data_IF_851548337304
#
_entry.id   IF_851548337304
#
_cell.length_a   1.000
_cell.length_b   1.000
_cell.length_c   1.000
_cell.angle_alpha   90.00
_cell.angle_beta   90.00
_cell.angle_gamma   90.00
#
_symmetry.space_group_name_H-M   'P 1'
#
loop_
_entity.id
_entity.type
_entity.pdbx_description
1 polymer ?
#
# COMPACT_ATOMS: atom_id res chain seq x y z
N UNK A 1 24.84 -22.18 -8.17
CA UNK A 1 24.40 -22.69 -9.27
C UNK A 1 23.09 -22.47 -8.84
N UNK A 2 22.59 -21.09 -8.68
CA UNK A 2 21.40 -20.71 -8.30
C UNK A 2 20.42 -20.96 -9.76
N UNK A 3 19.26 -21.64 -9.15
CA UNK A 3 18.13 -21.63 -10.43
C UNK A 3 16.72 -20.82 -9.87
N UNK A 4 17.09 -19.84 -11.87
CA UNK A 4 16.21 -19.27 -11.89
C UNK A 4 14.90 -20.31 -11.81
N UNK A 5 14.20 -19.80 -10.90
CA UNK A 5 12.51 -20.35 -11.10
C UNK A 5 11.79 -19.30 -10.77
N UNK A 6 11.91 -18.70 -12.56
CA UNK A 6 11.00 -17.57 -12.96
C UNK A 6 9.30 -17.88 -11.85
N UNK A 7 8.60 -17.08 -11.80
CA UNK A 7 7.29 -17.07 -10.89
C UNK A 7 6.10 -16.83 -12.33
N UNK A 8 5.90 -17.96 -13.05
CA UNK A 8 5.17 -17.72 -14.25
C UNK A 8 3.87 -16.73 -13.87
N UNK A 9 3.49 -15.69 -14.05
CA UNK A 9 2.52 -14.75 -13.96
C UNK A 9 1.84 -15.48 -14.71
N UNK A 10 0.38 -15.74 -14.55
CA UNK A 10 -0.57 -15.88 -16.20
C UNK A 10 -1.77 -14.63 -15.46
N UNK A 11 -1.37 -13.67 -16.24
CA UNK A 11 -2.77 -12.56 -16.50
C UNK A 11 -3.81 -13.40 -17.13
N UNK A 12 -5.02 -13.42 -16.68
CA UNK A 12 -6.22 -13.45 -17.55
C UNK A 12 -7.10 -12.39 -17.75
N UNK A 13 -6.14 -11.86 -18.38
CA UNK A 13 -7.27 -10.48 -18.79
C UNK A 13 -8.01 -10.71 -20.91
N UNK A 14 -8.97 -10.43 -20.27
CA UNK A 14 -10.13 -10.83 -22.07
C UNK A 14 -9.89 -10.43 -23.23
N UNK A 15 -10.04 -10.75 -24.37
CA UNK A 15 -10.42 -10.42 -25.62
C UNK A 15 -8.99 -10.34 -26.72
N UNK A 16 -8.61 -11.41 -27.46
CA UNK A 16 -8.31 -11.58 -28.28
C UNK A 16 -8.54 -12.05 -29.63
N UNK A 17 -9.25 -11.76 -30.37
CA UNK A 17 -10.36 -12.73 -31.31
C UNK A 17 -9.35 -13.05 -32.52
N UNK A 18 -9.17 -14.36 -32.54
CA UNK A 18 -8.89 -15.09 -33.67
C UNK A 18 -8.51 -16.51 -34.33
N UNK A 19 -9.96 -17.02 -34.04
CA UNK A 19 -10.25 -18.62 -35.04
C UNK A 19 -9.46 -19.62 -33.74
N UNK A 20 -10.05 -20.85 -34.44
CA UNK A 20 -11.50 -21.28 -34.02
C UNK A 20 -11.17 -22.59 -33.12
N UNK A 21 -12.16 -23.20 -32.21
CA UNK A 21 -13.11 -24.34 -31.77
C UNK A 21 -14.12 -24.31 -30.53
N UNK A 22 -15.35 -24.30 -31.22
CA UNK A 22 -16.55 -24.43 -31.09
C UNK A 22 -16.86 -25.34 -29.45
N UNK A 23 -17.51 -24.75 -28.59
CA UNK A 23 -18.70 -25.19 -27.80
C UNK A 23 -19.22 -24.07 -26.82
N UNK A 24 -20.61 -24.10 -27.49
CA UNK A 24 -22.10 -23.65 -26.93
C UNK A 24 -22.03 -22.94 -25.75
N UNK A 25 -22.49 -21.43 -26.48
CA UNK A 25 -22.58 -20.71 -25.29
C UNK A 25 -24.29 -21.21 -24.03
N UNK A 26 -23.83 -20.82 -22.69
CA UNK A 26 -24.75 -20.80 -21.84
C UNK A 26 -24.65 -19.20 -21.28
N UNK A 27 -25.13 -18.25 -21.66
CA UNK A 27 -24.97 -17.33 -20.90
C UNK A 27 -26.38 -17.38 -19.43
N UNK A 28 -25.44 -16.85 -18.22
CA UNK A 28 -26.39 -16.78 -17.30
C UNK A 28 -25.70 -15.90 -16.83
N UNK A 29 -26.22 -14.90 -16.11
CA UNK A 29 -25.90 -13.64 -16.17
C UNK A 29 -25.89 -12.98 -14.12
N UNK A 30 -24.73 -13.12 -13.94
CA UNK A 30 -24.67 -13.11 -12.68
C UNK A 30 -23.74 -11.24 -12.45
N UNK A 31 -24.80 -10.54 -11.43
CA UNK A 31 -23.00 -9.02 -11.07
C UNK A 31 -22.34 -9.56 -10.02
N UNK A 32 -21.92 -8.16 -9.86
CA UNK A 32 -21.00 -8.01 -8.89
C UNK A 32 -19.03 -9.15 -8.64
N UNK A 33 -18.11 -7.52 -9.06
CA UNK A 33 -16.65 -7.63 -9.10
C UNK A 33 -16.24 -9.17 -8.02
N UNK A 34 -15.24 -10.01 -8.35
CA UNK A 34 -14.50 -10.75 -7.72
C UNK A 34 -13.24 -10.16 -7.53
N UNK A 35 -12.76 -10.06 -6.20
CA UNK A 35 -11.12 -9.77 -5.83
C UNK A 35 -10.77 -11.27 -6.43
N UNK A 36 -9.33 -11.49 -6.79
CA UNK A 36 -8.93 -12.57 -6.73
C UNK A 36 -7.87 -12.79 -6.09
N UNK A 37 -8.28 -13.85 -5.04
CA UNK A 37 -7.04 -14.34 -4.63
C UNK A 37 -6.31 -15.18 -5.06
N UNK A 38 -4.88 -15.16 -5.23
CA UNK A 38 -3.34 -15.97 -6.17
C UNK A 38 -2.97 -17.08 -4.70
N UNK A 39 -3.45 -18.38 -5.15
CA UNK A 39 -2.64 -19.04 -4.27
C UNK A 39 -1.82 -19.66 -4.86
N UNK A 40 -0.37 -19.04 -3.83
CA UNK A 40 0.75 -19.56 -4.40
C UNK A 40 0.51 -20.97 -4.13
N UNK A 41 0.64 -21.73 -4.88
CA UNK A 41 0.94 -23.52 -4.78
C UNK A 41 1.87 -23.76 -4.43
N UNK A 42 2.40 -24.13 -3.43
CA UNK A 42 3.23 -25.25 -2.55
C UNK A 42 3.13 -26.27 -2.96
N UNK A 43 3.97 -27.53 -3.65
CA UNK A 43 3.69 -28.84 -4.07
C UNK A 43 3.41 -29.79 -2.90
N UNK A 44 2.44 -29.34 -1.65
CA UNK A 44 1.88 -30.59 -1.11
C UNK A 44 0.60 -31.26 -1.39
N UNK A 45 0.81 -32.35 -1.96
CA UNK A 45 -0.29 -33.37 -2.34
C UNK A 45 -0.73 -34.22 -1.28
N UNK A 46 -1.20 -33.58 -0.26
CA UNK A 46 -1.80 -34.48 0.65
C UNK A 46 -3.18 -33.46 1.24
N UNK A 47 -4.43 -33.13 0.84
CA UNK A 47 -5.49 -32.98 1.65
C UNK A 47 -6.54 -32.85 1.32
N UNK A 48 -7.12 -34.15 0.38
CA UNK A 48 -8.94 -33.77 0.16
C UNK A 48 -9.52 -34.52 1.56
N UNK A 49 -10.36 -33.71 1.68
CA UNK A 49 -11.46 -34.00 2.32
C UNK A 49 -11.37 -32.92 3.58
N UNK A 50 -11.83 -31.82 3.64
CA UNK A 50 -12.18 -31.40 4.38
C UNK A 50 -12.58 -29.74 3.96
N UNK A 51 -13.53 -28.59 4.19
CA UNK A 51 -13.72 -27.61 3.63
C UNK A 51 -13.01 -26.94 3.89
N UNK A 52 -11.32 -26.66 3.96
CA UNK A 52 -10.20 -25.81 4.10
C UNK A 52 -10.80 -24.59 3.90
N UNK A 53 -11.26 -23.29 4.17
CA UNK A 53 -11.28 -22.03 4.10
C UNK A 53 -9.90 -21.24 3.85
N UNK A 54 -9.20 -21.76 2.67
CA UNK A 54 -8.13 -21.25 2.58
C UNK A 54 -7.86 -19.61 2.60
N UNK A 55 -7.58 -19.44 3.31
CA UNK A 55 -7.28 -17.49 3.80
C UNK A 55 -5.89 -17.38 3.05
N UNK A 56 -6.42 -16.86 2.21
CA UNK A 56 -4.77 -16.63 1.44
C UNK A 56 -3.51 -15.66 1.88
N UNK A 57 -2.39 -15.63 2.20
CA UNK A 57 -1.29 -14.90 2.74
C UNK A 57 -1.00 -13.76 1.83
N UNK A 58 -1.76 -13.46 0.78
CA UNK A 58 -0.88 -12.65 -0.45
C UNK A 58 -2.48 -11.88 -0.86
N UNK A 59 -2.68 -11.01 -0.95
CA UNK A 59 -3.36 -10.57 -1.74
C UNK A 59 -3.11 -9.11 -2.78
N UNK A 60 -3.52 -9.40 -4.51
CA UNK A 60 -2.46 -8.50 -4.60
C UNK A 60 -3.57 -7.92 -5.41
N UNK A 61 -4.14 -6.30 -5.35
CA UNK A 61 -4.92 -5.63 -5.73
C UNK A 61 -4.66 -4.72 -7.30
N UNK A 62 -4.94 -5.34 -8.03
CA UNK A 62 -4.95 -4.93 -9.23
C UNK A 62 -6.04 -4.01 -9.80
N UNK A 63 -6.39 -2.55 -9.09
CA UNK A 63 -7.14 -2.13 -9.18
C UNK A 63 -7.04 -0.35 -9.23
N UNK A 64 -7.34 0.43 -10.15
CA UNK A 64 -6.64 1.94 -9.67
C UNK A 64 -7.34 2.84 -9.39
N UNK A 65 -7.08 3.35 -7.92
CA UNK A 65 -7.94 3.97 -7.27
C UNK A 65 -8.49 3.63 -6.18
N UNK A 66 -8.30 2.70 -5.82
CA UNK A 66 -8.64 1.41 -4.15
C UNK A 66 -7.91 1.68 -2.87
N UNK A 67 -6.27 2.06 -3.88
CA UNK A 67 -5.32 1.89 -2.53
C UNK A 67 -5.42 2.21 -1.30
N UNK A 68 -6.29 4.11 -1.16
CA UNK A 68 -6.91 4.36 0.05
C UNK A 68 -7.44 3.61 0.65
N UNK A 69 -8.82 2.54 0.34
CA UNK A 69 -9.56 1.81 0.99
C UNK A 69 -8.74 0.79 1.82
N UNK A 70 -7.86 0.39 1.21
CA UNK A 70 -6.71 -0.72 1.71
C UNK A 70 -5.78 -0.02 2.84
N UNK A 71 -5.19 1.01 2.67
CA UNK A 71 -4.86 1.37 3.88
C UNK A 71 -5.70 1.69 5.49
N UNK A 72 -7.03 1.72 5.17
CA UNK A 72 -7.82 1.70 6.59
C UNK A 72 -7.63 0.58 6.96
N UNK A 73 -7.26 -0.61 5.81
CA UNK A 73 -7.19 -2.44 6.91
C UNK A 73 -5.67 -2.81 7.60
N UNK A 74 -4.42 -1.58 7.06
CA UNK A 74 -3.49 -1.52 7.22
C UNK A 74 -2.87 -1.79 8.89
N UNK A 75 -2.22 -2.17 9.57
CA UNK A 75 -1.55 -2.05 10.72
C UNK A 75 -0.04 -1.77 10.45
N UNK A 76 0.10 -1.96 9.10
CA UNK A 76 1.87 -1.76 9.27
C UNK A 76 1.55 -1.23 7.38
N UNK A 77 2.34 -0.65 7.02
CA UNK A 77 2.39 -0.04 5.80
C UNK A 77 4.20 0.14 5.32
N UNK A 78 4.11 -0.34 4.62
CA UNK A 78 5.35 -0.27 3.55
C UNK A 78 4.80 0.74 2.37
N UNK A 79 5.67 1.64 1.98
CA UNK A 79 5.63 2.42 0.77
C UNK A 79 6.23 2.43 -0.28
N UNK A 80 6.21 2.19 -1.38
CA UNK A 80 7.17 1.68 -1.95
C UNK A 80 7.65 2.68 -2.77
N UNK A 81 8.60 2.62 -4.42
CA UNK A 81 9.27 3.43 -4.84
C UNK A 81 10.78 4.35 -4.05
N UNK A 82 10.55 4.23 -3.17
CA UNK A 82 11.73 4.76 -2.01
C UNK A 82 12.72 3.81 -1.66
N UNK A 83 12.83 2.40 -2.51
CA UNK A 83 14.26 1.55 -2.41
C UNK A 83 15.26 1.47 -3.27
N UNK A 84 14.40 2.14 -4.62
CA UNK A 84 14.84 2.31 -5.96
C UNK A 84 15.30 3.60 -6.16
N UNK A 85 15.42 3.83 -7.30
CA UNK A 85 15.80 6.08 -8.00
C UNK A 85 14.86 6.45 -8.71
N UNK A 86 13.52 6.19 -7.78
CA UNK A 86 11.62 6.96 -8.77
C UNK A 86 11.91 7.72 -7.50
N UNK A 87 12.36 7.64 -6.12
CA UNK A 87 12.48 8.66 -5.16
C UNK A 87 11.38 9.07 -3.93
N UNK A 88 10.38 8.15 -4.21
CA UNK A 88 9.36 7.98 -3.28
C UNK A 88 8.36 7.90 -3.77
N UNK A 89 7.39 7.54 -2.79
CA UNK A 89 5.67 7.84 -2.95
C UNK A 89 5.12 8.31 -2.01
N UNK A 90 3.70 8.74 -2.18
CA UNK A 90 2.87 9.59 -0.99
C UNK A 90 2.65 8.26 0.33
N UNK A 91 3.82 9.23 1.44
CA UNK A 91 3.84 8.52 2.83
C UNK A 91 2.29 9.33 3.43
N UNK A 92 1.47 10.01 3.25
CA UNK A 92 0.97 11.03 3.52
C UNK A 92 -0.75 9.81 3.75
N UNK A 93 -0.86 9.03 2.99
CA UNK A 93 -1.70 8.37 2.72
C UNK A 93 -2.06 7.03 3.34
N UNK A 94 -1.17 6.31 4.09
CA UNK A 94 -1.22 5.44 4.98
C UNK A 94 -0.51 5.97 6.63
N UNK A 95 -0.39 7.19 6.50
CA UNK A 95 0.01 8.07 7.56
C UNK A 95 -1.40 8.50 8.59
N UNK A 96 -1.99 9.21 7.76
CA UNK A 96 -3.44 9.64 7.98
C UNK A 96 -4.29 7.87 8.10
N UNK A 97 -4.26 7.05 7.55
CA UNK A 97 -5.28 6.29 8.87
C UNK A 97 -4.04 5.14 9.91
N UNK A 98 -3.21 6.01 10.10
CA UNK A 98 -2.44 5.49 10.99
C UNK A 98 -2.15 4.18 11.25
N UNK A 99 -1.45 4.07 10.09
CA UNK A 99 -0.30 2.73 10.34
C UNK A 99 0.92 2.73 10.58
N UNK A 100 1.51 1.72 11.05
CA UNK A 100 3.52 1.93 11.19
C UNK A 100 3.61 2.04 10.04
N UNK A 101 4.23 3.47 9.55
CA UNK A 101 4.91 3.39 7.83
C UNK A 101 6.09 3.21 8.02
N UNK A 102 6.94 2.17 6.83
CA UNK A 102 8.15 2.56 6.60
C UNK A 102 8.49 2.64 5.39
N UNK A 103 9.53 3.03 5.09
CA UNK A 103 9.94 3.25 3.59
C UNK A 103 10.72 3.02 2.93
N UNK A 104 11.93 3.42 1.72
CA UNK A 104 13.42 2.83 1.41
C UNK A 104 13.65 4.39 1.27
N UNK A 105 15.32 4.56 1.22
CA UNK A 105 16.05 5.48 1.45
C UNK A 105 16.25 6.73 0.78
N UNK A 106 15.48 6.23 -0.61
CA UNK A 106 15.47 7.14 -1.71
C UNK A 106 14.11 7.99 -1.69
N UNK A 107 13.49 9.16 -1.03
CA UNK A 107 12.87 9.75 -0.80
C UNK A 107 12.92 11.42 -1.41
N UNK A 108 13.48 11.81 -2.46
CA UNK A 108 13.46 12.74 -2.89
C UNK A 108 13.11 13.48 -3.35
N UNK A 109 11.47 13.12 -3.62
CA UNK A 109 10.62 14.19 -4.30
C UNK A 109 9.83 13.67 -2.87
N UNK A 110 9.63 13.35 -1.70
CA UNK A 110 8.88 13.50 -0.53
C UNK A 110 9.95 13.72 0.74
N UNK A 111 11.21 14.51 0.47
CA UNK A 111 11.64 15.21 1.40
C UNK A 111 11.63 15.79 2.49
N UNK A 112 10.77 16.34 2.37
CA UNK A 112 9.81 17.95 3.28
C UNK A 112 9.70 16.86 4.38
N UNK A 113 8.28 16.23 3.79
CA UNK A 113 7.24 14.91 4.50
C UNK A 113 7.75 14.22 5.20
N UNK A 114 8.72 13.53 4.57
CA UNK A 114 10.11 12.93 5.10
C UNK A 114 10.30 13.26 6.70
N UNK A 115 11.31 14.17 6.34
CA UNK A 115 12.16 14.51 7.07
C UNK A 115 10.64 15.17 8.49
N UNK A 116 9.79 15.68 8.17
CA UNK A 116 8.63 15.58 9.56
C UNK A 116 7.94 14.13 10.23
N UNK A 117 7.91 13.51 9.44
CA UNK A 117 7.57 12.18 9.63
C UNK A 117 9.10 11.83 10.81
N UNK A 118 9.92 11.62 10.17
CA UNK A 118 10.93 10.97 11.08
C UNK A 118 11.45 11.82 12.79
N UNK A 119 11.14 13.49 12.31
CA UNK A 119 11.30 14.11 13.77
C UNK A 119 10.28 13.71 14.70
N UNK A 120 9.17 13.25 13.98
CA UNK A 120 8.16 13.29 14.87
C UNK A 120 7.97 11.56 15.46
N UNK A 121 8.60 10.55 15.36
CA UNK A 121 8.58 9.08 15.56
C UNK A 121 7.44 8.87 14.81
N UNK A 122 7.45 9.25 13.37
CA UNK A 122 5.98 8.60 12.94
C UNK A 122 6.36 8.06 11.81
N UNK A 123 7.66 7.43 11.15
CA UNK A 123 7.79 6.32 10.01
C UNK A 123 9.23 5.78 10.36
N UNK A 124 9.79 5.18 9.97
CA UNK A 124 11.57 4.71 9.41
C UNK A 124 11.63 4.25 8.36
N UNK A 125 13.00 4.51 8.13
CA UNK A 125 13.62 4.51 6.63
C UNK A 125 14.35 2.89 7.03
N UNK A 126 14.06 2.11 6.28
CA UNK A 126 14.89 0.99 6.07
C UNK A 126 15.47 0.23 4.65
N UNK A 127 16.42 0.30 4.90
CA UNK A 127 17.50 0.56 4.05
C UNK A 127 17.77 -1.04 3.29
N UNK A 128 17.45 -2.09 3.76
CA UNK A 128 17.29 -3.63 2.98
C UNK A 128 16.39 -4.25 3.57
N UNK A 129 16.56 -5.44 3.35
CA UNK A 129 15.85 -6.80 3.53
C UNK A 129 16.03 -7.40 5.47
N UNK A 130 17.29 -6.86 5.93
CA UNK A 130 16.79 -7.10 7.30
C UNK A 130 16.04 -6.10 7.86
N UNK A 131 16.45 -4.81 7.76
CA UNK A 131 15.83 -3.88 8.28
C UNK A 131 14.27 -4.17 7.87
N UNK A 132 14.00 -4.59 7.44
CA UNK A 132 12.37 -4.18 6.64
C UNK A 132 11.99 -5.18 8.00
N UNK A 133 12.63 -6.52 7.90
CA UNK A 133 12.26 -7.81 8.04
C UNK A 133 12.21 -7.34 9.60
N UNK A 134 12.85 -7.03 10.45
CA UNK A 134 13.31 -6.21 11.75
C UNK A 134 12.20 -5.45 11.90
N UNK A 135 11.59 -4.55 11.34
CA UNK A 135 10.72 -3.71 11.91
C UNK A 135 9.55 -4.21 11.93
N UNK A 136 9.16 -5.54 10.45
CA UNK A 136 7.67 -5.69 10.70
C UNK A 136 7.40 -6.39 11.96
N UNK A 137 8.69 -7.76 12.13
CA UNK A 137 8.51 -7.89 13.28
C UNK A 137 8.61 -7.33 14.42
N UNK A 138 9.37 -6.27 14.89
CA UNK A 138 9.05 -5.71 15.85
C UNK A 138 7.59 -5.08 15.92
N UNK A 139 7.37 -4.83 15.10
CA UNK A 139 5.21 -4.05 14.73
C UNK A 139 4.71 -5.16 15.30
N UNK A 140 4.82 -6.44 15.22
CA UNK A 140 4.12 -7.44 14.95
C UNK A 140 4.15 -8.32 16.90
N UNK A 141 5.35 -8.02 17.37
CA UNK A 141 5.79 -8.42 19.03
C UNK A 141 6.00 -7.42 19.88
N UNK A 142 5.93 -5.90 19.37
CA UNK A 142 5.73 -5.18 20.24
C UNK A 142 4.58 -4.39 19.59
N UNK A 143 3.37 -4.60 19.87
CA UNK A 143 1.73 -3.87 19.26
C UNK A 143 2.07 -2.38 19.25
N UNK A 144 2.49 -1.95 20.95
CA UNK A 144 2.52 -0.43 21.40
C UNK A 144 3.35 0.01 20.22
N UNK A 145 4.28 -0.22 20.16
CA UNK A 145 5.52 0.13 19.31
C UNK A 145 4.57 0.71 17.94
N UNK A 146 4.23 -0.24 17.22
CA UNK A 146 2.94 0.20 16.27
C UNK A 146 2.10 0.94 16.24
N UNK A 147 1.48 0.62 17.32
CA UNK A 147 0.04 2.02 17.53
C UNK A 147 0.87 3.43 17.86
N UNK A 148 2.05 3.48 18.67
CA UNK A 148 2.61 4.69 18.95
C UNK A 148 2.99 5.31 17.61
N UNK A 149 3.55 4.77 16.47
CA UNK A 149 4.08 5.07 15.40
C UNK A 149 3.01 5.63 14.20
N UNK A 150 2.05 4.79 14.20
CA UNK A 150 0.81 5.49 13.51
C UNK A 150 0.04 6.33 14.27
N UNK A 151 -0.28 6.29 15.57
CA UNK A 151 -0.51 7.71 16.21
C UNK A 151 0.01 9.13 16.31
N UNK A 152 1.50 9.13 15.88
CA UNK A 152 2.10 9.72 15.42
C UNK A 152 2.21 10.03 14.26
N UNK A 153 2.01 9.58 13.15
CA UNK A 153 2.21 9.64 11.60
C UNK A 153 0.35 10.94 11.46
N UNK A 154 -0.63 10.07 12.35
CA UNK A 154 -2.25 10.32 11.73
C UNK A 154 -2.01 12.32 12.41
N UNK A 155 -1.22 12.04 14.00
CA UNK A 155 -1.20 13.59 14.72
C UNK A 155 -0.53 14.64 13.58
N UNK A 156 0.48 13.92 12.98
CA UNK A 156 1.55 14.95 12.25
C UNK A 156 0.30 15.28 10.83
N UNK A 157 -0.13 14.32 10.28
CA UNK A 157 -1.29 14.42 9.02
C UNK A 157 -2.10 15.88 9.60
N UNK A 158 -2.83 14.96 10.82
CA UNK A 158 -3.86 16.18 11.22
C UNK A 158 -3.51 17.68 11.36
N UNK A 159 -2.16 17.74 11.79
CA UNK A 159 -1.79 19.41 12.26
C UNK A 159 -1.51 19.58 11.05
N UNK A 160 -1.38 19.24 9.84
CA UNK A 160 -0.64 19.32 8.56
C UNK A 160 -1.85 20.01 7.80
N UNK A 161 -3.44 19.76 7.77
CA UNK A 161 -4.78 19.82 7.35
C UNK A 161 -4.60 20.95 6.98
N UNK A 162 -4.42 21.56 8.45
CA UNK A 162 -4.86 22.83 8.34
C UNK A 162 -4.05 24.29 8.02
N UNK A 163 -2.97 23.69 7.15
CA UNK A 163 -2.45 24.42 6.57
C UNK A 163 -2.79 25.14 5.30
N UNK A 164 -3.81 24.45 4.44
CA UNK A 164 -4.29 25.18 3.60
C UNK A 164 -5.84 26.06 3.83
N UNK A 165 -6.10 25.63 5.25
CA UNK A 165 -7.08 27.29 5.79
C UNK A 165 -6.18 28.26 5.92
N UNK A 166 -4.99 27.62 6.53
CA UNK A 166 -4.42 29.13 6.72
C UNK A 166 -3.80 29.88 5.34
N UNK A 167 -3.17 29.30 4.54
CA UNK A 167 -3.27 29.91 3.60
C UNK A 167 -4.21 30.15 3.03
N UNK A 168 -5.36 30.13 2.89
CA UNK A 168 -6.52 30.85 2.11
C UNK A 168 -6.86 32.22 3.03
N UNK A 169 -6.71 31.66 4.28
CA UNK A 169 -6.97 33.13 4.81
C UNK A 169 -5.82 34.42 4.74
N UNK A 170 -4.19 33.77 4.50
CA UNK A 170 -3.46 34.67 4.20
C UNK A 170 -3.62 35.22 2.04
N UNK A 171 -4.18 34.34 1.68
CA UNK A 171 -4.06 35.11 0.32
C UNK A 171 -5.53 36.06 0.13
N UNK A 172 -6.50 35.74 1.12
CA UNK A 172 -7.81 36.72 1.72
C UNK A 172 -7.11 37.89 1.83
N UNK A 173 -6.39 38.01 2.25
CA UNK A 173 -5.99 39.31 2.73
C UNK A 173 -4.69 39.85 2.25
N UNK A 174 -3.67 39.80 1.17
CA UNK A 174 -3.49 39.73 0.32
C UNK A 174 -4.52 40.57 -0.68
N UNK A 175 -5.17 39.56 -1.43
CA UNK A 175 -5.86 40.14 -2.54
C UNK A 175 -7.09 41.44 -1.70
N UNK A 176 -7.06 41.40 -0.57
CA UNK A 176 -8.17 42.63 -0.10
C UNK A 176 -7.28 44.35 0.10
N UNK A 177 -5.88 44.00 0.23
CA UNK A 177 -5.00 44.71 0.54
C UNK A 177 -4.82 45.37 -0.94
N UNK A 178 -4.19 45.00 -1.85
CA UNK A 178 -4.06 45.02 -3.44
C UNK A 178 -5.59 45.59 -4.21
N UNK A 179 -6.72 45.91 -3.41
CA UNK A 179 -7.71 46.33 -4.00
C UNK A 179 -8.69 47.52 -3.80
N UNK A 180 -7.45 48.18 -2.61
CA UNK A 180 -7.71 50.23 -2.99
C UNK A 180 -6.40 50.74 -3.09
#
# INVERSE_FOLDING_TARGET
>A
MLSEKGVLWRRRSRLDATAPEQVTEKEDALPNGRCESVLAESNDQAALAGNIEVRPRILLVDTIGELGAWWGTSHIAFVGGSIHRRGGQNMIEPAAYGAAVCFGPNTKNFRDIVSLLLRDDAAVVVHDQREMEQFVHRCLEEPEYARSLGRNAKTLVERQLGATQRTLELLERVLETGAG
#
